data_IF_880436618441
#
_entry.id   IF_880436618441
#
_cell.length_a   1.000
_cell.length_b   1.000
_cell.length_c   1.000
_cell.angle_alpha   90.00
_cell.angle_beta   90.00
_cell.angle_gamma   90.00
#
_symmetry.space_group_name_H-M   'P 1'
#
loop_
_entity.id
_entity.type
_entity.pdbx_description
1 polymer ?
#
# COMPACT_ATOMS: atom_id res chain seq x y z
N UNK A 1 -1.42 21.97 -7.61
CA UNK A 1 -1.70 22.46 -5.88
C UNK A 1 -2.11 21.09 -5.28
N UNK A 2 -1.54 20.48 -4.43
CA UNK A 2 -2.09 19.42 -3.91
C UNK A 2 -3.74 19.74 -2.76
N UNK A 3 -4.74 19.02 -2.71
CA UNK A 3 -6.08 19.50 -2.09
C UNK A 3 -6.20 18.58 -1.08
N UNK A 4 -6.47 18.50 -0.31
CA UNK A 4 -7.22 18.05 0.77
C UNK A 4 -8.67 16.99 0.53
N UNK A 5 -9.03 15.66 0.95
CA UNK A 5 -8.93 14.84 0.58
C UNK A 5 -10.67 15.46 0.97
N UNK A 6 -12.04 15.28 0.37
CA UNK A 6 -13.17 15.58 1.02
C UNK A 6 -13.63 14.99 1.93
N UNK A 7 -14.63 15.43 2.66
CA UNK A 7 -14.85 15.04 4.14
C UNK A 7 -16.02 14.75 3.60
N UNK A 8 -16.48 13.09 3.33
CA UNK A 8 -17.27 12.31 3.63
C UNK A 8 -18.23 11.64 5.16
N UNK A 9 -19.64 12.38 5.56
CA UNK A 9 -19.85 11.98 6.89
C UNK A 9 -20.31 10.54 6.22
N UNK A 10 -20.30 9.89 7.43
CA UNK A 10 -20.50 8.19 7.44
C UNK A 10 -19.92 7.44 6.25
N UNK A 11 -18.94 7.78 5.94
CA UNK A 11 -17.95 6.78 4.91
C UNK A 11 -18.01 5.36 5.07
N UNK A 12 -17.80 4.98 6.36
CA UNK A 12 -17.88 3.70 6.33
C UNK A 12 -19.54 2.79 6.14
N UNK A 13 -20.44 3.72 6.37
CA UNK A 13 -21.61 3.11 5.89
C UNK A 13 -22.06 3.17 4.51
N UNK A 14 -21.14 3.90 3.55
CA UNK A 14 -21.33 3.70 2.03
C UNK A 14 -20.73 3.25 1.47
N UNK A 15 -19.72 2.39 2.16
CA UNK A 15 -18.74 0.98 1.43
C UNK A 15 -19.34 0.27 1.83
N UNK A 16 -19.07 -0.89 1.16
CA UNK A 16 -19.03 -2.73 0.97
C UNK A 16 -18.65 -2.62 2.43
N UNK A 17 -19.13 -4.01 3.56
CA UNK A 17 -18.61 -4.42 4.66
C UNK A 17 -17.13 -5.15 4.29
N UNK A 18 -16.35 -4.95 5.15
CA UNK A 18 -14.46 -5.12 5.26
C UNK A 18 -14.34 -3.92 3.98
N UNK A 19 -14.55 -3.00 4.13
CA UNK A 19 -13.72 -1.92 2.92
C UNK A 19 -12.82 -1.10 4.11
N UNK A 20 -11.36 -1.15 3.90
CA UNK A 20 -10.79 0.09 5.21
C UNK A 20 -11.38 1.10 4.43
N UNK A 21 -11.47 2.34 5.45
CA UNK A 21 -11.92 3.45 5.57
C UNK A 21 -11.06 4.11 5.56
N UNK A 22 -9.97 4.26 6.40
CA UNK A 22 -8.79 4.82 7.01
C UNK A 22 -7.91 5.65 5.97
N UNK A 23 -7.97 4.91 4.93
CA UNK A 23 -6.86 5.41 4.01
C UNK A 23 -7.67 5.33 3.01
N UNK A 24 -9.31 5.56 2.62
CA UNK A 24 -10.02 5.40 1.31
C UNK A 24 -9.53 6.13 0.34
N UNK A 25 -9.24 7.31 0.68
CA UNK A 25 -9.19 7.72 -0.84
C UNK A 25 -8.09 7.62 -1.63
N UNK A 26 -6.87 7.90 -0.97
CA UNK A 26 -5.21 7.25 -1.17
C UNK A 26 -5.23 5.86 -1.69
N UNK A 27 -5.99 5.06 -1.26
CA UNK A 27 -6.17 3.78 -1.66
C UNK A 27 -6.82 3.60 -2.80
N UNK A 28 -7.58 4.77 -3.52
CA UNK A 28 -8.55 4.64 -4.31
C UNK A 28 -7.69 5.37 -5.53
N UNK A 29 -6.92 5.94 -4.97
CA UNK A 29 -5.78 6.73 -5.96
C UNK A 29 -4.83 5.56 -6.65
N UNK A 30 -4.27 4.94 -5.37
CA UNK A 30 -3.35 3.71 -5.62
C UNK A 30 -4.12 2.69 -6.74
N UNK A 31 -5.11 2.16 -6.59
CA UNK A 31 -6.17 1.66 -7.64
C UNK A 31 -5.89 2.27 -9.08
N UNK A 32 -6.73 3.32 -9.09
CA UNK A 32 -6.98 3.69 -10.27
C UNK A 32 -5.57 4.22 -10.84
N UNK A 33 -4.22 4.07 -9.98
CA UNK A 33 -3.00 3.90 -11.11
C UNK A 33 -2.12 2.81 -11.28
N UNK A 34 -3.26 1.76 -11.04
CA UNK A 34 -3.13 0.69 -11.15
C UNK A 34 -1.57 -0.12 -10.09
N UNK A 35 -2.20 0.28 -9.16
CA UNK A 35 -1.19 -0.65 -8.01
C UNK A 35 -2.12 -1.50 -7.53
N UNK A 36 -1.56 -2.36 -6.61
CA UNK A 36 -2.27 -3.34 -6.09
C UNK A 36 -2.07 -3.63 -4.57
N UNK A 37 -2.55 -3.76 -3.42
CA UNK A 37 -2.17 -3.85 -2.12
C UNK A 37 -1.68 -5.56 -2.46
N UNK A 38 0.10 -5.20 -1.56
CA UNK A 38 0.83 -6.44 -1.43
C UNK A 38 0.58 -6.76 0.12
N UNK A 39 1.20 -5.87 1.09
CA UNK A 39 0.94 -5.88 2.74
C UNK A 39 -0.12 -4.92 3.16
N UNK A 40 -1.07 -4.87 4.00
CA UNK A 40 -1.49 -4.70 5.07
C UNK A 40 -0.79 -3.92 6.11
N UNK A 41 -0.84 -2.98 6.61
CA UNK A 41 0.01 -2.54 7.73
C UNK A 41 -0.81 -3.24 9.22
N UNK A 42 -0.24 -3.38 9.92
CA UNK A 42 -0.53 -3.97 11.34
C UNK A 42 -1.44 -3.63 11.69
N UNK A 43 -1.60 -2.44 12.02
CA UNK A 43 -2.97 -1.72 13.06
C UNK A 43 -4.11 -1.80 12.61
N UNK A 44 -3.91 -2.33 11.13
CA UNK A 44 -5.53 -2.02 9.80
C UNK A 44 -5.87 -3.64 10.31
N UNK A 45 -5.20 -4.48 10.40
CA UNK A 45 -5.76 -6.16 10.95
C UNK A 45 -6.86 -6.06 12.13
N UNK A 46 -7.60 -6.85 11.73
CA UNK A 46 -8.59 -7.07 12.79
C UNK A 46 -7.77 -7.68 13.80
N UNK A 47 -7.92 -7.12 15.45
CA UNK A 47 -7.60 -7.50 16.65
C UNK A 47 -7.47 -9.51 16.75
N UNK A 48 -8.48 -9.24 16.05
CA UNK A 48 -9.00 -11.41 16.17
C UNK A 48 -7.67 -12.06 15.27
N UNK A 49 -6.42 -10.98 14.33
CA UNK A 49 -5.94 -11.69 13.42
C UNK A 49 -4.92 -11.79 14.05
N UNK A 50 -4.14 -12.66 14.09
CA UNK A 50 -2.55 -12.96 14.34
C UNK A 50 -1.53 -12.90 13.08
N UNK A 51 -1.00 -11.94 13.37
CA UNK A 51 0.16 -12.00 11.57
C UNK A 51 1.64 -12.07 11.94
N UNK A 52 1.91 -13.29 11.13
CA UNK A 52 3.59 -14.07 11.21
C UNK A 52 3.73 -13.70 9.69
N UNK A 53 5.14 -13.01 9.53
CA UNK A 53 6.07 -12.99 8.44
C UNK A 53 7.16 -13.66 8.51
N UNK A 54 7.71 -14.59 7.95
CA UNK A 54 9.02 -15.65 8.11
C UNK A 54 10.15 -15.30 7.62
N UNK A 55 10.18 -13.80 6.60
CA UNK A 55 11.04 -13.41 6.07
C UNK A 55 11.22 -11.99 7.03
N UNK A 56 10.36 -11.73 8.29
CA UNK A 56 10.81 -10.24 8.91
C UNK A 56 10.41 -10.54 9.62
N UNK A 57 11.07 -9.57 11.01
CA UNK A 57 11.03 -9.57 12.81
C UNK A 57 10.16 -8.90 12.87
N UNK A 58 9.84 -6.96 12.62
CA UNK A 58 9.13 -6.61 12.82
C UNK A 58 7.50 -6.41 12.26
N UNK A 59 6.82 -5.96 12.52
CA UNK A 59 5.25 -5.93 11.39
C UNK A 59 5.60 -4.66 10.45
N UNK A 60 4.77 -4.58 10.07
CA UNK A 60 4.59 -3.45 8.79
C UNK A 60 3.66 -2.27 9.36
N UNK A 61 4.30 -1.02 9.33
CA UNK A 61 3.85 0.45 10.07
C UNK A 61 2.46 0.66 9.31
N UNK A 62 3.08 0.90 7.47
CA UNK A 62 2.44 0.89 6.91
C UNK A 62 2.49 0.14 5.90
N UNK A 63 0.66 0.01 5.13
CA UNK A 63 0.39 -0.64 4.07
C UNK A 63 1.02 -0.36 2.57
N UNK A 64 1.31 -1.81 2.17
CA UNK A 64 2.72 -1.30 1.04
C UNK A 64 2.02 -1.90 0.07
N UNK A 65 1.68 -1.11 -1.26
CA UNK A 65 1.40 -1.39 -2.55
C UNK A 65 2.49 -1.78 -3.74
N UNK A 66 1.98 -2.32 -4.27
CA UNK A 66 2.84 -2.70 -5.86
C UNK A 66 2.48 -2.05 -7.13
N UNK A 67 2.88 -1.61 -8.18
CA UNK A 67 1.84 -1.44 -9.05
C UNK A 67 2.25 -2.54 -10.06
N UNK A 68 1.48 -3.06 -10.99
CA UNK A 68 0.84 -4.19 -11.48
C UNK A 68 2.12 -4.69 -12.51
N UNK A 69 3.07 -3.67 -12.76
CA UNK A 69 3.95 -4.12 -13.70
C UNK A 69 5.25 -4.39 -12.79
N UNK A 70 5.27 -4.43 -11.30
CA UNK A 70 6.04 -4.73 -10.33
C UNK A 70 7.35 -3.50 -10.43
N UNK A 71 7.03 -2.53 -11.54
CA UNK A 71 8.51 -1.34 -11.32
C UNK A 71 8.48 -0.55 -10.16
N UNK A 72 7.25 -0.13 -9.59
CA UNK A 72 7.27 0.54 -8.03
C UNK A 72 6.58 0.11 -7.31
N UNK A 73 6.98 0.47 -6.26
CA UNK A 73 5.96 0.44 -4.65
C UNK A 73 5.98 1.57 -3.90
N UNK A 74 4.83 1.86 -3.11
CA UNK A 74 3.89 3.01 -2.67
C UNK A 74 3.68 2.94 -1.37
N UNK A 75 4.14 2.77 0.07
CA UNK A 75 3.58 2.93 1.12
C UNK A 75 2.83 4.39 1.33
N UNK A 76 1.27 4.09 2.21
CA UNK A 76 0.61 5.32 2.74
C UNK A 76 0.75 5.26 3.81
N UNK A 77 1.12 6.58 4.34
CA UNK A 77 1.15 6.96 5.23
C UNK A 77 0.07 8.56 5.93
N UNK A 78 -0.77 8.64 4.82
CA UNK A 78 -1.96 8.82 4.85
C UNK A 78 -1.52 10.59 5.33
N UNK A 79 -3.16 11.56 5.30
CA UNK A 79 -2.86 13.04 5.55
C UNK A 79 -1.85 13.99 4.63
N UNK A 80 -1.24 14.61 5.65
CA UNK A 80 -0.10 15.64 4.83
C UNK A 80 0.61 15.06 4.49
N UNK A 81 1.24 14.37 4.82
CA UNK A 81 2.76 12.85 4.69
C UNK A 81 2.31 12.42 3.34
N UNK A 82 1.00 11.66 3.08
CA UNK A 82 0.99 11.06 1.83
C UNK A 82 1.51 10.16 1.82
N UNK A 83 2.35 10.02 0.67
CA UNK A 83 3.27 8.84 -0.01
C UNK A 83 4.25 8.62 0.62
N UNK A 84 5.18 7.81 0.65
CA UNK A 84 6.46 7.14 0.23
C UNK A 84 6.58 6.35 -1.07
N UNK A 85 7.23 6.51 -2.22
CA UNK A 85 7.30 5.85 -3.01
C UNK A 85 8.80 5.64 -3.28
N UNK A 86 8.70 4.08 -3.92
CA UNK A 86 10.13 4.01 -3.99
C UNK A 86 10.34 2.93 -5.35
N UNK A 87 11.12 2.93 -6.02
CA UNK A 87 11.33 2.42 -7.89
C UNK A 87 12.10 0.61 -7.00
N UNK A 88 11.21 -0.49 -8.19
CA UNK A 88 11.80 -2.01 -7.72
C UNK A 88 13.37 -1.64 -8.33
N UNK A 89 14.49 -1.58 -7.51
CA UNK A 89 15.35 -1.41 -7.91
C UNK A 89 15.90 -2.77 -8.57
N UNK A 90 15.59 -4.21 -9.01
CA UNK A 90 15.27 -5.48 -9.40
C UNK A 90 14.87 -5.43 -10.47
N UNK A 91 14.09 -4.38 -11.06
CA UNK A 91 14.22 -4.18 -12.28
C UNK A 91 14.89 -3.60 -13.21
N UNK A 92 15.59 -2.75 -12.81
CA UNK A 92 17.04 -2.04 -13.23
C UNK A 92 17.58 -2.68 -14.39
N UNK A 93 17.86 -2.51 -15.43
CA UNK A 93 18.53 -3.16 -16.84
C UNK A 93 19.81 -3.23 -16.42
N UNK A 94 20.68 -3.99 -15.55
CA UNK A 94 21.80 -4.47 -15.23
C UNK A 94 22.22 -5.79 -14.15
N UNK A 95 20.72 -5.96 -13.42
CA UNK A 95 20.72 -6.95 -12.23
C UNK A 95 20.00 -8.10 -12.81
N UNK A 96 19.56 -8.14 -14.09
CA UNK A 96 18.85 -9.33 -14.41
C UNK A 96 19.83 -10.73 -15.56
N UNK A 97 21.16 -10.05 -15.17
CA UNK A 97 22.21 -10.92 -15.93
C UNK A 97 23.36 -11.30 -15.01
N UNK A 98 23.43 -12.47 -14.47
CA UNK A 98 24.87 -13.44 -14.29
C UNK A 98 24.42 -14.55 -13.67
N UNK A 99 23.38 -14.80 -12.78
CA UNK A 99 23.15 -16.19 -12.86
C UNK A 99 22.51 -17.17 -13.48
N UNK A 100 22.66 -17.55 -14.96
CA UNK A 100 22.62 -18.40 -15.68
C UNK A 100 23.62 -18.95 -16.28
N UNK A 101 24.33 -19.50 -15.50
CA UNK A 101 25.47 -20.70 -15.56
C UNK A 101 25.26 -22.12 -15.07
#
# INVERSE_FOLDING_TARGET
>A
LKVPPPTVLDLDKRVSEGTQTRHYFENALLRKFGFVLDIEASDLYSDQIEVFYSYRRSPFKYSQWVHRSGVAFVQVVGGSQGFLFLTNRLMAPGKLGTSLK
#
